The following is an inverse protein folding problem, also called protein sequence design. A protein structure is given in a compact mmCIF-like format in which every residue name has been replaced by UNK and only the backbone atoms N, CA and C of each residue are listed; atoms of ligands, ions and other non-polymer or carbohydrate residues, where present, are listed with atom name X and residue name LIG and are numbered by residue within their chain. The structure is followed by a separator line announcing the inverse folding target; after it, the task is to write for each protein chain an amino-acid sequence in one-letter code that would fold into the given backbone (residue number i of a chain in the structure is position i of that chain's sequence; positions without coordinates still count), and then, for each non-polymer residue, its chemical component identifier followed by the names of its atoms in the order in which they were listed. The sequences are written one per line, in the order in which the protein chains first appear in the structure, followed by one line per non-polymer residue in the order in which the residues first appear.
data_IF_473710296585
#
_entry.id   IF_473710296585
#
_cell.length_a   1.000
_cell.length_b   1.000
_cell.length_c   1.000
_cell.angle_alpha   90.00
_cell.angle_beta   90.00
_cell.angle_gamma   90.00
#
_symmetry.space_group_name_H-M   'P 1'
#
loop_
_entity.id
_entity.type
_entity.pdbx_description
1 polymer ?
#
# COMPACT_ATOMS: atom_id res chain seq x y z
N UNK A 1 -5.18 3.98 17.79
CA UNK A 1 -4.61 5.32 17.52
C UNK A 1 -4.97 6.34 18.72
N UNK A 2 -3.80 7.14 19.38
CA UNK A 2 -3.82 8.42 19.84
C UNK A 2 -4.85 9.38 19.38
N UNK A 3 -5.42 10.15 20.23
CA UNK A 3 -6.75 11.30 19.80
C UNK A 3 -5.99 12.56 19.02
N UNK A 4 -5.03 12.88 19.31
CA UNK A 4 -3.90 13.29 19.08
C UNK A 4 -3.45 12.85 17.67
N UNK A 5 -3.16 12.26 17.19
CA UNK A 5 -2.90 11.51 15.88
C UNK A 5 -1.08 11.52 15.78
N UNK A 6 -0.72 11.19 17.29
CA UNK A 6 0.55 11.26 18.41
C UNK A 6 1.30 9.81 17.56
N UNK A 7 0.74 8.81 18.00
CA UNK A 7 1.27 7.87 17.36
C UNK A 7 -0.21 6.74 16.92
N UNK A 8 0.29 5.53 16.15
CA UNK A 8 -0.70 4.45 16.40
C UNK A 8 0.00 3.06 17.31
N UNK A 9 -0.66 2.90 18.08
CA UNK A 9 -0.64 1.70 18.83
C UNK A 9 -0.67 0.15 18.15
N UNK A 10 0.64 0.24 17.39
CA UNK A 10 0.87 -1.01 16.28
C UNK A 10 2.37 -1.12 16.50
N UNK A 11 3.10 -2.03 16.04
CA UNK A 11 4.18 -2.68 16.10
C UNK A 11 4.53 -2.47 17.12
N UNK A 12 6.00 -1.54 17.97
CA UNK A 12 6.51 -1.03 18.93
C UNK A 12 5.93 -0.32 20.14
N UNK A 13 4.85 0.15 20.02
CA UNK A 13 3.54 0.72 20.40
C UNK A 13 2.38 -0.26 20.37
N UNK A 14 2.62 -1.27 20.33
CA UNK A 14 1.30 -2.31 20.45
C UNK A 14 0.55 -2.63 21.58
N UNK A 15 1.73 -2.57 22.54
CA UNK A 15 1.35 -2.93 24.23
C UNK A 15 1.32 -1.33 24.51
N UNK A 16 1.47 -0.19 24.68
CA UNK A 16 0.96 1.18 25.56
C UNK A 16 -0.59 1.19 25.56
N UNK A 17 -0.84 1.69 26.65
CA UNK A 17 -2.28 1.94 27.16
C UNK A 17 -1.83 3.43 27.15
N UNK A 18 -0.94 4.31 26.81
CA UNK A 18 -0.80 5.73 27.20
C UNK A 18 0.16 6.25 25.91
N UNK A 19 -0.41 6.87 25.65
CA UNK A 19 0.39 8.07 24.64
C UNK A 19 2.13 8.38 25.02
N UNK A 20 3.14 7.65 24.58
CA UNK A 20 4.41 8.70 25.20
C UNK A 20 4.34 9.66 24.89
N UNK A 21 3.97 10.66 24.12
CA UNK A 21 4.10 12.02 23.36
C UNK A 21 3.25 13.13 23.85
N UNK A 22 1.44 12.41 24.59
CA UNK A 22 0.42 13.64 25.52
C UNK A 22 0.60 13.01 26.24
N UNK A 23 0.95 11.69 27.19
CA UNK A 23 0.05 11.52 28.12
C UNK A 23 -1.36 10.52 27.53
N UNK A 24 -1.55 10.76 26.50
CA UNK A 24 -3.55 10.74 26.94
C UNK A 24 -3.76 9.03 26.40
N UNK A 25 -4.34 8.63 27.24
CA UNK A 25 -5.07 7.05 27.10
C UNK A 25 -5.56 6.55 26.07
N UNK A 26 -4.69 5.34 25.42
CA UNK A 26 -5.72 5.08 24.34
C UNK A 26 -6.91 4.17 24.68
N UNK A 27 -7.43 4.08 26.06
CA UNK A 27 -8.77 3.68 26.14
C UNK A 27 -9.82 4.98 26.81
N UNK A 28 -11.08 4.60 26.29
CA UNK A 28 -11.97 5.37 26.92
C UNK A 28 -12.02 5.55 28.29
N UNK A 29 -11.87 6.28 29.24
CA UNK A 29 -11.55 6.10 30.30
C UNK A 29 -13.08 5.96 31.55
N UNK A 30 -14.15 6.73 30.67
CA UNK A 30 -15.55 6.59 31.59
C UNK A 30 -15.63 5.28 30.99
N UNK A 31 -15.55 4.99 29.90
CA UNK A 31 -16.06 3.14 30.08
C UNK A 31 -15.21 2.16 30.80
N UNK A 32 -13.87 2.83 30.82
CA UNK A 32 -13.36 1.75 31.71
C UNK A 32 -13.20 2.10 33.24
N UNK A 33 -13.60 2.67 33.77
CA UNK A 33 -14.22 2.96 34.74
C UNK A 33 -15.63 2.45 35.30
N UNK A 34 -16.60 2.71 34.70
CA UNK A 34 -17.93 2.01 34.22
C UNK A 34 -17.94 0.73 34.58
N UNK A 35 -17.07 0.01 33.87
CA UNK A 35 -16.67 -1.25 34.25
C UNK A 35 -15.41 -1.94 35.08
N UNK A 36 -14.91 -1.27 35.48
CA UNK A 36 -14.23 -1.71 36.88
C UNK A 36 -12.98 -2.37 36.07
N UNK A 37 -12.38 -1.76 35.11
CA UNK A 37 -11.14 -2.02 34.43
C UNK A 37 -11.99 -3.56 33.42
N UNK A 38 -12.70 -4.22 33.54
CA UNK A 38 -12.95 -4.88 33.09
C UNK A 38 -13.25 -5.18 30.71
N UNK A 39 -13.52 -3.50 30.95
CA UNK A 39 -13.71 -3.18 29.30
C UNK A 39 -12.90 -2.06 28.83
N UNK A 40 -11.84 -2.68 27.67
CA UNK A 40 -10.74 -1.65 27.12
C UNK A 40 -11.54 -1.38 25.67
N UNK A 41 -12.24 -0.27 26.02
CA UNK A 41 -12.83 0.27 24.29
C UNK A 41 -12.08 1.62 24.16
N UNK A 42 -10.96 1.50 22.77
CA UNK A 42 -10.31 2.11 22.15
C UNK A 42 -10.49 3.68 22.18
N UNK A 43 -10.36 4.79 22.69
CA UNK A 43 -10.77 5.98 22.08
C UNK A 43 -10.78 6.19 20.84
N UNK A 44 -9.83 5.93 19.58
CA UNK A 44 -10.03 6.70 18.58
C UNK A 44 -9.24 5.35 17.64
N UNK A 45 -9.84 4.36 16.80
CA UNK A 45 -9.35 3.71 15.57
C UNK A 45 -8.91 4.31 14.05
N UNK A 46 -8.39 3.53 13.56
CA UNK A 46 -8.16 4.19 12.18
C UNK A 46 -7.97 2.58 11.60
N UNK A 47 -8.45 2.46 10.36
CA UNK A 47 -8.68 1.20 9.66
C UNK A 47 -7.54 0.83 8.17
N UNK A 48 -7.35 -0.34 8.59
CA UNK A 48 -6.26 -1.10 7.17
C UNK A 48 -6.89 -1.65 6.33
N UNK A 49 -6.96 -1.80 5.15
CA UNK A 49 -7.56 -2.72 4.93
C UNK A 49 -6.46 -3.53 4.04
N UNK A 50 -6.22 -4.49 3.79
CA UNK A 50 -4.98 -5.73 3.33
C UNK A 50 -5.42 -5.67 1.82
N UNK A 51 -4.44 -5.29 0.72
CA UNK A 51 -4.55 -5.75 -0.42
C UNK A 51 -4.49 -7.38 -0.98
N UNK A 52 -3.97 -8.03 0.18
CA UNK A 52 -4.13 -9.41 -0.10
C UNK A 52 -5.18 -10.10 -1.00
N UNK A 53 -6.05 -10.22 -0.24
CA UNK A 53 -7.56 -10.65 -0.97
C UNK A 53 -7.79 -9.73 -2.69
N UNK A 54 -7.58 -8.47 -2.26
CA UNK A 54 -8.25 -7.83 -3.61
C UNK A 54 -7.52 -8.43 -4.66
N UNK A 55 -5.97 -8.47 -4.41
CA UNK A 55 -5.26 -9.26 -5.30
C UNK A 55 -5.79 -10.66 -5.77
N UNK A 56 -5.39 -11.56 -4.87
CA UNK A 56 -6.23 -12.92 -5.25
C UNK A 56 -8.04 -12.68 -6.09
N UNK A 57 -8.24 -12.02 -5.57
CA UNK A 57 -9.75 -11.94 -5.95
C UNK A 57 -9.23 -11.40 -7.97
N UNK A 58 -8.75 -10.34 -8.33
CA UNK A 58 -8.69 -9.81 -9.67
C UNK A 58 -7.58 -11.13 -10.28
N UNK A 59 -6.85 -12.06 -9.40
CA UNK A 59 -6.43 -13.09 -10.38
C UNK A 59 -7.44 -14.00 -10.37
N UNK A 60 -8.44 -14.40 -9.91
CA UNK A 60 -9.34 -15.29 -10.52
C UNK A 60 -9.89 -14.69 -11.49
N UNK A 61 -10.68 -13.76 -11.47
CA UNK A 61 -11.51 -13.04 -12.77
C UNK A 61 -10.64 -13.37 -13.82
N UNK A 62 -11.39 -13.80 -14.43
CA UNK A 62 -11.10 -13.97 -16.05
C UNK A 62 -10.66 -12.92 -17.16
N UNK A 63 -11.51 -11.66 -16.72
CA UNK A 63 -11.36 -10.38 -17.57
C UNK A 63 -10.06 -9.68 -17.00
N UNK A 64 -10.14 -9.70 -16.04
CA UNK A 64 -8.59 -8.90 -14.95
C UNK A 64 -7.24 -9.61 -15.51
N UNK A 65 -7.70 -10.93 -15.24
CA UNK A 65 -6.55 -11.83 -16.18
C UNK A 65 -6.17 -12.17 -17.64
N UNK A 66 -7.02 -11.21 -18.46
CA UNK A 66 -6.86 -11.58 -19.26
C UNK A 66 -6.13 -10.13 -19.46
N UNK A 67 -6.48 -9.10 -18.30
CA UNK A 67 -5.89 -7.69 -19.01
C UNK A 67 -4.63 -7.48 -18.30
N UNK A 68 -3.92 -8.73 -17.40
CA UNK A 68 -2.63 -8.86 -17.43
C UNK A 68 -1.79 -8.92 -17.80
N UNK A 69 -2.37 -9.83 -19.34
CA UNK A 69 -1.74 -9.94 -20.51
C UNK A 69 -0.99 -9.12 -21.42
N UNK A 70 -1.85 -7.95 -20.82
CA UNK A 70 -1.36 -6.34 -21.28
C UNK A 70 0.30 -6.14 -20.65
N UNK A 71 0.23 -6.02 -19.32
CA UNK A 71 1.73 -6.03 -19.18
C UNK A 71 2.44 -6.82 -19.00
N UNK A 72 2.40 -7.99 -19.49
CA UNK A 72 3.29 -8.94 -20.11
C UNK A 72 3.81 -9.04 -21.84
N UNK A 73 2.95 -8.59 -22.75
CA UNK A 73 2.96 -8.16 -23.64
C UNK A 73 4.23 -6.58 -23.81
N UNK A 74 2.94 -5.97 -23.28
CA UNK A 74 3.92 -4.57 -22.93
C UNK A 74 5.46 -4.69 -22.73
N UNK A 75 6.07 -5.39 -21.60
CA UNK A 75 6.95 -5.87 -21.12
C UNK A 75 8.10 -6.68 -22.19
N UNK A 76 7.19 -7.41 -23.02
CA UNK A 76 7.80 -8.22 -23.93
C UNK A 76 8.04 -7.76 -25.09
N UNK A 77 7.95 -6.55 -25.49
CA UNK A 77 7.59 -5.54 -26.45
C UNK A 77 8.67 -4.48 -26.29
N UNK A 78 9.03 -3.83 -25.35
CA UNK A 78 9.69 -3.16 -24.85
C UNK A 78 11.25 -3.80 -24.30
N UNK A 79 11.51 -5.05 -23.90
CA UNK A 79 12.58 -5.38 -23.80
C UNK A 79 12.94 -5.90 -25.10
N UNK A 80 12.27 -6.35 -26.19
CA UNK A 80 13.00 -6.56 -27.53
C UNK A 80 13.36 -5.85 -28.44
N UNK A 81 12.20 -4.41 -27.92
CA UNK A 81 13.28 -3.07 -28.62
C UNK A 81 14.21 -3.05 -28.38
N UNK A 82 14.73 -3.17 -26.83
CA UNK A 82 15.98 -2.48 -26.54
C UNK A 82 17.14 -3.68 -26.83
N UNK A 83 16.70 -4.82 -26.84
CA UNK A 83 18.05 -5.68 -27.80
C UNK A 83 17.97 -5.38 -29.27
N UNK A 84 16.91 -4.89 -29.75
CA UNK A 84 17.51 -4.89 -31.10
C UNK A 84 18.08 -3.42 -31.37
N UNK A 85 18.13 -2.78 -30.63
CA UNK A 85 18.63 -0.99 -30.78
C UNK A 85 20.14 -0.97 -29.84
N UNK A 86 20.76 -1.86 -29.59
CA UNK A 86 22.05 -1.75 -28.76
C UNK A 86 21.95 -0.85 -27.33
N UNK A 87 20.65 -1.13 -26.78
CA UNK A 87 20.43 -0.54 -25.37
C UNK A 87 19.60 0.62 -25.26
N UNK A 88 19.87 1.54 -27.05
CA UNK A 88 18.96 2.49 -27.13
C UNK A 88 17.48 2.56 -26.00
N UNK A 89 16.73 3.30 -25.27
CA UNK A 89 15.82 3.58 -24.83
C UNK A 89 14.64 3.39 -25.94
N UNK A 90 13.42 3.24 -25.04
CA UNK A 90 12.63 2.88 -26.68
C UNK A 90 12.00 4.30 -26.79
N UNK A 91 11.76 4.79 -28.02
CA UNK A 91 11.55 5.41 -28.83
C UNK A 91 10.34 6.99 -28.31
N UNK A 92 9.38 5.91 -28.01
CA UNK A 92 8.29 6.04 -27.61
C UNK A 92 7.97 5.67 -26.04
N UNK A 93 7.26 6.91 -24.62
CA UNK A 93 7.14 6.77 -23.39
C UNK A 93 6.02 6.92 -23.00
N UNK A 94 5.00 5.75 -24.24
CA UNK A 94 3.62 5.72 -23.87
C UNK A 94 3.18 5.49 -22.56
N UNK A 95 3.76 4.37 -21.88
CA UNK A 95 2.74 4.09 -20.58
C UNK A 95 3.92 3.85 -19.44
N UNK A 96 3.56 3.66 -18.11
CA UNK A 96 4.81 3.24 -17.05
C UNK A 96 5.84 2.21 -17.52
N UNK A 97 5.20 1.01 -17.94
CA UNK A 97 6.18 -0.11 -18.65
C UNK A 97 7.65 0.68 -19.26
N UNK A 98 7.48 1.76 -20.34
CA UNK A 98 8.36 2.36 -20.46
C UNK A 98 9.23 2.98 -19.58
N UNK A 99 9.11 3.10 -18.70
CA UNK A 99 9.92 3.99 -17.45
C UNK A 99 11.34 3.14 -17.30
N UNK A 100 12.28 3.61 -16.93
CA UNK A 100 13.44 3.23 -16.72
C UNK A 100 13.55 2.01 -15.43
N UNK A 101 13.27 2.81 -14.60
CA UNK A 101 13.26 1.81 -13.42
C UNK A 101 12.32 0.58 -13.07
N UNK A 102 10.96 0.46 -14.53
CA UNK A 102 10.44 -0.36 -14.50
C UNK A 102 11.17 -1.32 -15.48
N UNK A 103 12.13 -1.26 -16.21
CA UNK A 103 13.14 -2.13 -17.57
C UNK A 103 13.90 -2.33 -16.31
N UNK A 104 14.31 -1.66 -15.65
CA UNK A 104 15.92 -2.44 -14.91
C UNK A 104 15.19 -3.29 -13.83
N UNK A 105 14.01 -3.34 -13.52
CA UNK A 105 13.96 -4.36 -13.05
C UNK A 105 13.03 -5.40 -13.31
N UNK A 106 12.76 -5.38 -14.34
CA UNK A 106 12.14 -6.51 -15.14
C UNK A 106 13.55 -7.20 -15.32
N UNK A 107 14.41 -6.46 -16.03
CA UNK A 107 16.29 -7.25 -16.28
C UNK A 107 16.34 -7.34 -14.97
N UNK A 108 16.64 -7.38 -13.96
CA UNK A 108 17.22 -7.67 -13.14
C UNK A 108 16.50 -8.86 -11.87
N UNK A 109 15.61 -9.72 -12.92
CA UNK A 109 14.10 -10.52 -12.62
C UNK A 109 13.22 -10.05 -11.47
N UNK A 110 13.26 -8.98 -10.64
CA UNK A 110 12.51 -8.50 -9.77
C UNK A 110 11.29 -8.26 -9.96
N UNK A 111 10.51 -7.78 -11.71
CA UNK A 111 9.34 -8.05 -12.42
C UNK A 111 9.06 -9.02 -13.05
N UNK A 112 8.81 -10.02 -13.27
CA UNK A 112 8.23 -11.15 -14.08
C UNK A 112 6.44 -11.24 -14.06
N UNK A 113 6.35 -12.39 -15.30
CA UNK A 113 5.19 -12.21 -15.86
C UNK A 113 3.75 -12.36 -14.36
N UNK A 114 4.15 -13.54 -13.59
CA UNK A 114 3.35 -13.76 -12.25
C UNK A 114 3.38 -12.74 -11.33
N UNK A 115 4.00 -11.35 -11.47
CA UNK A 115 4.02 -10.53 -10.78
C UNK A 115 2.93 -9.25 -10.46
N UNK A 116 2.27 -8.87 -9.57
CA UNK A 116 1.34 -7.51 -9.68
C UNK A 116 2.04 -6.82 -9.32
N UNK A 117 1.41 -5.45 -10.09
CA UNK A 117 2.52 -4.03 -9.93
C UNK A 117 1.38 -3.47 -9.30
N UNK A 118 1.46 -2.68 -7.97
CA UNK A 118 1.00 -1.68 -7.13
C UNK A 118 1.72 -0.32 -7.19
N UNK A 119 0.57 0.33 -7.02
CA UNK A 119 1.08 2.31 -6.86
C UNK A 119 0.80 2.50 -5.69
N UNK A 120 1.63 3.00 -4.52
CA UNK A 120 1.10 3.59 -3.36
C UNK A 120 0.54 4.66 -3.57
N UNK A 121 -0.11 5.55 -3.35
CA UNK A 121 -0.36 7.03 -3.05
C UNK A 121 -1.46 7.54 -1.74
N UNK A 122 -0.94 8.27 -1.28
CA UNK A 122 -1.29 9.11 -0.33
C UNK A 122 -1.72 10.11 -0.38
N UNK A 123 -2.53 11.04 -0.11
CA UNK A 123 -3.13 12.51 0.03
C UNK A 123 -4.25 12.51 1.26
N UNK A 124 -3.97 13.73 2.13
CA UNK A 124 -5.25 14.41 2.75
C UNK A 124 -6.55 14.59 1.78
N UNK A 125 -7.47 14.09 1.91
CA UNK A 125 -8.62 14.26 1.32
C UNK A 125 -9.58 14.66 1.77
N UNK A 126 -10.40 15.99 1.24
CA UNK A 126 -10.99 16.64 1.38
C UNK A 126 -13.13 16.42 0.64
N UNK A 127 -13.76 15.18 1.01
CA UNK A 127 -14.17 14.88 0.40
C UNK A 127 -16.08 15.69 -0.18
N UNK A 128 -15.65 16.96 0.87
CA UNK A 128 -16.98 17.96 0.30
C UNK A 128 -16.71 19.19 0.67
N UNK A 129 -17.16 20.23 -0.13
CA UNK A 129 -16.91 21.78 0.23
C UNK A 129 -17.04 22.53 1.47
N UNK A 130 -18.08 21.49 2.13
CA UNK A 130 -18.70 22.47 3.16
C UNK A 130 -18.90 21.02 4.56
N UNK A 131 -18.15 20.35 4.67
CA UNK A 131 -17.56 19.70 5.76
C UNK A 131 -16.29 19.16 5.29
N UNK A 132 -16.41 19.77 7.17
CA UNK A 132 -14.75 19.80 8.22
C UNK A 132 -14.22 17.52 7.68
N UNK A 133 -14.75 16.73 7.02
CA UNK A 133 -14.23 15.96 6.54
C UNK A 133 -12.43 15.58 6.82
N UNK A 134 -12.06 15.69 7.70
CA UNK A 134 -10.75 15.70 7.71
C UNK A 134 -10.17 14.25 8.11
N UNK A 135 -9.43 13.66 7.01
CA UNK A 135 -9.19 11.94 7.48
C UNK A 135 -8.15 11.98 6.31
N UNK A 136 -7.09 11.56 6.68
CA UNK A 136 -6.08 10.74 5.66
C UNK A 136 -5.99 9.51 5.42
N UNK A 137 -6.41 9.29 4.17
CA UNK A 137 -6.13 8.23 3.84
C UNK A 137 -4.98 7.75 2.47
N UNK A 138 -4.47 6.01 2.28
CA UNK A 138 -3.69 5.99 1.47
C UNK A 138 -4.62 5.21 0.26
N UNK A 139 -4.08 4.73 -1.07
CA UNK A 139 -4.79 4.04 -2.14
C UNK A 139 -3.34 3.37 -2.25
N UNK A 140 -4.12 2.23 -2.90
CA UNK A 140 -2.92 1.31 -3.67
C UNK A 140 -3.60 1.27 -5.27
N UNK A 141 -3.01 1.26 -6.06
CA UNK A 141 -3.85 1.75 -7.53
C UNK A 141 -2.75 -0.09 -8.39
N UNK A 142 -4.25 -0.54 -8.55
CA UNK A 142 -3.38 -1.39 -9.90
C UNK A 142 -2.81 -1.53 -11.07
N UNK A 143 -1.67 -1.61 -11.04
CA UNK A 143 -0.71 -1.14 -11.81
C UNK A 143 -0.75 -2.40 -13.11
N UNK A 144 -1.06 -3.69 -12.85
CA UNK A 144 -0.95 -4.68 -13.99
C UNK A 144 -1.48 -4.80 -15.14
N UNK A 145 -2.65 -4.12 -15.54
CA UNK A 145 -3.52 -3.68 -16.69
C UNK A 145 -3.16 -2.79 -17.54
N UNK A 146 -4.27 -2.46 -18.25
CA UNK A 146 -3.86 -1.56 -19.60
C UNK A 146 -4.09 0.18 -18.98
N UNK A 147 -3.39 1.19 -19.74
CA UNK A 147 -3.70 2.74 -19.43
C UNK A 147 -4.26 2.75 -19.06
N UNK A 148 -5.98 2.38 -20.10
CA UNK A 148 -7.03 2.94 -20.36
C UNK A 148 -8.00 2.95 -18.81
N UNK A 149 -7.17 1.70 -17.91
CA UNK A 149 -8.20 0.99 -16.88
C UNK A 149 -7.61 1.69 -15.42
N UNK A 150 -6.22 1.55 -15.15
CA UNK A 150 -5.29 2.06 -14.32
C UNK A 150 -6.25 2.95 -13.08
N UNK A 151 -7.20 3.87 -13.64
CA UNK A 151 -7.19 4.80 -12.38
C UNK A 151 -9.08 4.92 -12.32
N UNK A 152 -9.37 3.66 -12.83
CA UNK A 152 -11.16 3.01 -13.05
C UNK A 152 -11.23 2.78 -11.30
N UNK A 153 -12.38 2.70 -10.45
CA UNK A 153 -12.64 2.61 -9.29
C UNK A 153 -12.47 1.22 -8.98
N UNK A 154 -13.08 0.09 -9.67
CA UNK A 154 -12.46 -1.01 -9.58
C UNK A 154 -11.01 -1.38 -9.35
N UNK A 155 -10.00 -0.10 -9.62
CA UNK A 155 -8.36 -0.41 -9.65
C UNK A 155 -7.78 -0.05 -8.92
N UNK A 156 -8.53 1.42 -8.06
CA UNK A 156 -7.98 2.32 -7.08
C UNK A 156 -8.62 1.60 -5.91
N UNK A 157 -7.89 1.00 -4.85
CA UNK A 157 -8.19 0.27 -4.13
C UNK A 157 -7.69 0.89 -2.48
N UNK A 158 -8.77 1.56 -1.55
CA UNK A 158 -8.40 2.49 -0.01
C UNK A 158 -7.44 1.10 0.58
N UNK A 159 -6.09 1.64 0.97
CA UNK A 159 -5.61 0.81 1.95
C UNK A 159 -5.58 1.44 3.34
N UNK A 160 -5.80 2.63 3.51
CA UNK A 160 -6.00 2.57 4.88
C UNK A 160 -6.67 3.98 5.31
N UNK A 161 -7.53 4.26 6.24
CA UNK A 161 -8.34 5.69 6.80
C UNK A 161 -8.03 5.64 7.93
N UNK A 162 -7.17 7.14 8.38
CA UNK A 162 -7.48 7.75 9.59
C UNK A 162 -7.78 8.73 9.25
N UNK A 163 -8.66 8.85 10.83
CA UNK A 163 -9.40 9.59 11.07
C UNK A 163 -8.81 10.90 11.31
N UNK A 164 -9.15 12.63 11.23
CA UNK A 164 -8.81 13.56 11.96
C UNK A 164 -9.48 13.60 13.42
N UNK A 165 -9.41 15.27 13.58
CA UNK A 165 -9.40 16.34 12.67
C UNK A 165 -7.75 16.58 12.67
N UNK A 166 -6.74 16.21 13.18
CA UNK A 166 -5.33 16.02 13.30
C UNK A 166 -4.44 15.22 12.47
N UNK A 167 -3.65 15.67 11.93
CA UNK A 167 -2.68 15.23 10.64
C UNK A 167 -2.05 14.24 11.59
N UNK A 168 -1.72 13.03 11.18
CA UNK A 168 -1.04 12.03 11.67
C UNK A 168 1.15 12.79 11.72
N UNK A 169 1.47 12.52 13.17
CA UNK A 169 2.43 13.09 13.62
C UNK A 169 3.40 12.26 13.00
N UNK A 170 3.28 10.66 13.10
CA UNK A 170 4.23 9.76 12.16
C UNK A 170 3.90 9.24 11.37
N UNK A 171 4.27 9.14 10.36
CA UNK A 171 2.78 8.70 9.29
C UNK A 171 3.40 7.10 8.98
N UNK A 172 4.23 6.91 9.15
CA UNK A 172 5.12 5.53 8.66
C UNK A 172 4.23 4.38 10.52
N UNK A 173 3.78 4.71 11.38
CA UNK A 173 3.20 4.44 12.42
C UNK A 173 1.56 3.48 11.63
N UNK A 174 1.18 4.68 10.99
CA UNK A 174 0.18 4.30 10.16
C UNK A 174 -0.05 3.08 8.98
N UNK A 175 1.27 3.46 8.63
CA UNK A 175 1.21 2.75 6.97
C UNK A 175 1.72 1.66 7.44
N UNK A 176 2.68 1.36 9.05
CA UNK A 176 3.13 0.01 8.98
C UNK A 176 2.28 -1.19 8.76
N UNK A 177 0.92 -1.09 9.51
CA UNK A 177 0.16 -2.36 9.39
C UNK A 177 -0.15 -2.69 7.85
N UNK A 178 -0.46 -2.14 6.61
CA UNK A 178 -0.46 -2.15 5.46
C UNK A 178 0.70 -2.69 4.94
N UNK A 179 1.78 -1.80 4.81
CA UNK A 179 3.37 -2.33 4.37
C UNK A 179 3.47 -3.72 5.50
N UNK A 180 3.33 -4.16 6.59
CA UNK A 180 3.67 -5.24 6.66
C UNK A 180 2.38 -6.31 6.26
N UNK A 181 1.69 -5.99 6.28
CA UNK A 181 0.93 -7.15 5.37
C UNK A 181 1.26 -7.17 3.91
N UNK A 182 1.93 -6.36 2.93
CA UNK A 182 2.49 -6.19 2.31
C UNK A 182 3.45 -7.32 2.12
N UNK A 183 4.71 -6.66 2.65
CA UNK A 183 5.58 -7.56 2.97
C UNK A 183 5.86 -8.97 3.07
N UNK A 184 4.36 -9.44 4.03
CA UNK A 184 3.94 -10.96 4.40
C UNK A 184 3.74 -11.30 2.76
N UNK A 185 2.89 -10.61 2.16
CA UNK A 185 2.54 -11.61 0.64
C UNK A 185 3.79 -11.51 -0.03
N UNK A 186 4.54 -10.78 -0.02
CA UNK A 186 5.90 -10.95 -1.30
C UNK A 186 7.21 -11.56 -0.66
N UNK A 187 7.30 -11.96 0.51
CA UNK A 187 7.72 -13.11 1.42
C UNK A 187 7.50 -14.53 1.21
N UNK A 188 5.95 -14.58 1.44
CA UNK A 188 5.28 -15.73 1.33
C UNK A 188 4.92 -16.33 0.07
N UNK A 189 4.79 -15.40 -1.03
CA UNK A 189 3.79 -15.45 -1.84
C UNK A 189 2.40 -15.61 -1.68
N UNK A 190 1.51 -15.94 -2.53
CA UNK A 190 -0.23 -16.43 -2.27
C UNK A 190 0.10 -18.39 -2.42
N UNK A 191 -1.47 -18.78 -1.76
CA UNK A 191 -1.40 -20.53 -1.90
C UNK A 191 -1.58 -20.64 -3.02
N UNK A 192 -1.72 -19.96 -4.32
CA UNK A 192 -2.11 -20.15 -5.73
C UNK A 192 -0.91 -19.79 -6.60
N UNK A 193 0.10 -19.85 -5.90
CA UNK A 193 1.51 -19.67 -6.81
C UNK A 193 1.19 -18.23 -7.27
N UNK A 194 1.18 -16.96 -7.03
CA UNK A 194 1.15 -15.68 -7.55
C UNK A 194 2.19 -15.28 -6.64
N UNK A 195 3.22 -14.29 -7.21
CA UNK A 195 4.12 -13.56 -6.38
C UNK A 195 3.58 -12.12 -6.82
N UNK A 196 3.99 -11.73 -5.36
CA UNK A 196 4.15 -9.65 -5.11
C UNK A 196 5.44 -9.77 -5.41
N UNK A 197 6.49 -9.23 -6.26
CA UNK A 197 7.77 -8.85 -5.89
C UNK A 197 7.66 -7.18 -6.24
N UNK A 198 6.85 -6.38 -6.60
CA UNK A 198 7.27 -4.81 -7.34
C UNK A 198 5.64 -4.14 -6.38
N UNK A 199 5.86 -3.13 -5.20
CA UNK A 199 5.69 -2.39 -4.92
C UNK A 199 6.50 -1.21 -5.43
N UNK A 200 6.35 0.13 -6.26
CA UNK A 200 5.92 1.12 -6.37
C UNK A 200 5.90 1.78 -5.20
N UNK A 201 7.24 2.33 -4.56
CA UNK A 201 6.99 3.34 -3.47
C UNK A 201 7.48 4.67 -3.54
N UNK A 202 7.16 6.04 -3.05
CA UNK A 202 8.25 7.09 -2.48
C UNK A 202 9.46 6.47 -2.09
N UNK A 203 10.64 7.09 -2.45
CA UNK A 203 11.77 6.74 -1.55
C UNK A 203 12.15 6.44 -0.44
N UNK A 204 11.45 7.44 0.43
CA UNK A 204 11.23 7.18 1.80
C UNK A 204 10.38 6.05 2.20
N UNK A 205 9.21 5.54 1.73
CA UNK A 205 8.50 4.44 2.18
C UNK A 205 9.45 2.73 1.63
N UNK A 206 10.44 3.30 0.56
CA UNK A 206 11.31 1.76 0.10
C UNK A 206 12.21 1.70 0.91
N UNK A 207 12.78 2.52 1.36
CA UNK A 207 14.24 2.47 2.72
C UNK A 207 13.57 2.01 3.84
N UNK A 208 11.86 2.14 4.51
CA UNK A 208 11.15 1.61 5.23
C UNK A 208 10.89 -0.15 5.37
N UNK A 209 10.64 -0.43 4.24
CA UNK A 209 10.52 -1.94 3.65
C UNK A 209 11.56 -2.63 4.01
N UNK A 210 12.80 -1.85 2.99
CA UNK A 210 14.02 -2.58 3.06
C UNK A 210 14.96 -2.97 4.82
N UNK A 211 14.38 -1.79 5.35
CA UNK A 211 14.98 -1.79 6.76
C UNK A 211 13.91 -3.35 7.70
N UNK A 212 12.88 -3.15 7.29
CA UNK A 212 12.11 -4.37 7.91
C UNK A 212 12.51 -5.85 7.25
N UNK A 213 12.63 -5.79 5.66
CA UNK A 213 13.74 -6.85 5.27
C UNK A 213 14.56 -7.25 5.76
N UNK A 214 15.51 -6.46 6.16
CA UNK A 214 16.94 -6.74 7.02
C UNK A 214 16.85 -6.92 7.85
N UNK A 215 15.87 -6.43 9.23
CA UNK A 215 15.88 -6.39 10.53
C UNK A 215 14.90 -8.48 10.87
N UNK A 216 15.18 -8.73 10.09
CA UNK A 216 14.36 -10.85 10.46
C UNK A 216 14.92 -11.44 9.52
#
# INVERSE_FOLDING_TARGET
MCPNSCIAYTGPFSNLDKCPKCSISRYNQQILEQSKGKKLVSTQQFHTMPIGSQIQALWRDKTSAENRRHHETAAAKILKQIRCSDGDSPEEHDDFFAGSDYICAVQDGYNQSDNTVLIFSMDGAQLYKTKLSDYWMYIWVIFDISPDKHYKKKYVIPGCIIPGPNKPVNINLFLFPGLHHLSAIQKQGFACGIHLKAAYLPQGLFSLLQLQMAQE
#
